data_IF_237844630933
#
_entry.id   IF_237844630933
#
_cell.length_a   1.000
_cell.length_b   1.000
_cell.length_c   1.000
_cell.angle_alpha   90.00
_cell.angle_beta   90.00
_cell.angle_gamma   90.00
#
_symmetry.space_group_name_H-M   'P 1'
#
loop_
_entity.id
_entity.type
_entity.pdbx_description
1 polymer ?
#
# COMPACT_ATOMS: atom_id res chain seq x y z
N UNK A 1 22.89 6.12 -49.02
CA UNK A 1 21.96 6.91 -47.80
C UNK A 1 21.71 5.88 -46.58
N UNK A 2 23.06 6.35 -45.61
CA UNK A 2 23.01 5.19 -44.49
C UNK A 2 22.31 4.96 -43.40
N UNK A 3 21.82 3.67 -43.86
CA UNK A 3 20.71 3.53 -42.42
C UNK A 3 21.40 3.33 -40.81
N UNK A 4 21.20 4.05 -39.79
CA UNK A 4 21.19 3.62 -38.39
C UNK A 4 20.54 4.29 -38.07
N UNK A 5 19.78 3.35 -37.32
CA UNK A 5 18.36 3.87 -36.13
C UNK A 5 18.09 2.65 -35.78
N UNK A 6 18.73 1.75 -35.45
CA UNK A 6 17.83 0.24 -34.91
C UNK A 6 18.54 -0.09 -33.68
N UNK A 7 19.14 0.65 -32.66
CA UNK A 7 19.46 0.56 -31.21
C UNK A 7 18.11 -0.26 -30.18
N UNK A 8 18.79 -1.19 -29.56
CA UNK A 8 17.65 -2.09 -28.79
C UNK A 8 17.19 -0.68 -27.83
N UNK A 9 15.67 -1.13 -27.86
CA UNK A 9 14.56 0.26 -27.06
C UNK A 9 15.19 0.01 -25.74
N UNK A 10 15.04 1.46 -25.36
CA UNK A 10 15.03 1.25 -23.83
C UNK A 10 14.01 0.53 -22.88
N UNK A 11 13.98 0.16 -22.08
CA UNK A 11 12.93 0.05 -20.85
C UNK A 11 12.99 0.82 -19.66
N UNK A 12 12.27 1.89 -19.50
CA UNK A 12 12.43 2.51 -18.12
C UNK A 12 10.86 2.25 -16.91
N UNK A 13 11.29 2.68 -16.46
CA UNK A 13 9.83 2.03 -14.77
C UNK A 13 9.40 3.76 -15.09
N UNK A 14 8.02 3.99 -15.08
CA UNK A 14 7.07 4.91 -14.61
C UNK A 14 6.74 4.47 -13.53
N UNK A 15 6.21 5.76 -11.95
CA UNK A 15 5.42 5.47 -11.41
C UNK A 15 4.86 6.92 -10.50
N UNK A 16 3.88 6.70 -9.99
CA UNK A 16 3.27 7.95 -9.53
C UNK A 16 2.87 7.96 -8.20
N UNK A 17 3.27 8.90 -7.54
CA UNK A 17 2.42 8.76 -5.76
C UNK A 17 1.25 9.79 -5.77
N UNK A 18 0.77 8.48 -4.97
CA UNK A 18 -0.63 9.38 -4.51
C UNK A 18 -1.28 9.55 -3.54
N UNK A 19 -1.91 9.99 -2.57
CA UNK A 19 -2.44 10.11 -1.23
C UNK A 19 -3.60 10.11 -1.22
N UNK A 20 -3.99 9.29 -0.21
CA UNK A 20 -5.80 9.05 0.41
C UNK A 20 -5.74 9.23 1.83
N UNK A 21 -6.81 9.80 2.73
CA UNK A 21 -7.29 9.75 4.14
C UNK A 21 -8.33 8.71 3.79
N UNK A 22 -8.28 7.53 4.94
CA UNK A 22 -9.34 6.66 5.04
C UNK A 22 -9.12 6.20 6.58
N UNK A 23 -10.46 6.31 7.16
CA UNK A 23 -10.24 5.62 8.40
C UNK A 23 -10.89 3.92 8.37
N UNK A 24 -9.96 2.98 9.27
CA UNK A 24 -10.03 1.55 9.44
C UNK A 24 -10.58 0.96 11.14
N UNK A 25 -10.70 -0.29 10.98
CA UNK A 25 -10.41 -0.76 12.19
C UNK A 25 -9.99 -2.55 12.10
N UNK A 26 -8.59 -2.91 12.52
CA UNK A 26 -8.08 -3.97 12.78
C UNK A 26 -8.97 -5.28 13.45
N UNK A 27 -10.07 -5.73 13.03
CA UNK A 27 -10.49 -6.61 13.69
C UNK A 27 -10.87 -7.70 12.92
N UNK A 28 -10.86 -9.05 13.75
CA UNK A 28 -10.73 -10.40 13.09
C UNK A 28 -12.83 -10.37 13.41
N UNK A 29 -13.59 -10.82 12.30
CA UNK A 29 -14.65 -12.20 13.01
C UNK A 29 -14.53 -13.45 13.20
N UNK A 30 -13.07 -14.07 13.06
CA UNK A 30 -13.13 -15.85 13.78
C UNK A 30 -12.30 -15.50 15.32
N UNK A 31 -12.02 -14.04 15.86
CA UNK A 31 -11.14 -13.99 17.08
C UNK A 31 -12.62 -13.64 17.90
N UNK A 32 -12.17 -13.76 19.52
CA UNK A 32 -13.01 -13.08 20.41
C UNK A 32 -12.41 -11.62 20.52
N UNK A 33 -13.54 -10.78 21.38
CA UNK A 33 -13.02 -9.85 21.76
C UNK A 33 -11.62 -9.70 22.41
N UNK A 34 -11.61 -10.07 23.46
CA UNK A 34 -10.22 -10.35 23.83
C UNK A 34 -9.15 -10.56 23.51
N UNK A 35 -9.48 -11.77 22.32
CA UNK A 35 -7.94 -11.93 21.15
C UNK A 35 -7.41 -10.92 20.16
N UNK A 36 -8.73 -10.28 19.69
CA UNK A 36 -8.35 -8.92 19.14
C UNK A 36 -7.67 -7.99 19.70
N UNK A 37 -8.54 -7.28 21.06
CA UNK A 37 -7.76 -6.27 21.98
C UNK A 37 -6.09 -6.69 21.99
N UNK A 38 -6.17 -8.13 21.94
CA UNK A 38 -4.34 -8.73 22.53
C UNK A 38 -3.52 -8.57 21.40
N UNK A 39 -4.20 -8.78 20.57
CA UNK A 39 -3.38 -8.70 18.73
C UNK A 39 -3.12 -7.60 18.02
N UNK A 40 -3.90 -6.73 18.43
CA UNK A 40 -4.37 -5.41 17.88
C UNK A 40 -4.21 -4.01 18.39
N UNK A 41 -4.48 -4.06 20.02
CA UNK A 41 -4.06 -3.59 21.06
C UNK A 41 -5.09 -2.25 20.68
N UNK A 42 -4.66 -1.24 20.83
CA UNK A 42 -5.13 0.43 19.91
C UNK A 42 -5.92 0.37 18.59
N UNK A 43 -4.72 -0.60 17.77
CA UNK A 43 -6.06 -0.29 16.37
C UNK A 43 -7.34 -1.21 16.23
N UNK A 44 -7.33 -1.89 17.52
CA UNK A 44 -9.13 -2.55 17.80
C UNK A 44 -9.71 -1.45 18.46
N UNK A 45 -9.59 -0.15 18.76
CA UNK A 45 -10.51 0.43 18.75
C UNK A 45 -11.96 0.23 18.48
N UNK A 46 -13.08 0.06 18.96
CA UNK A 46 -14.29 0.46 18.40
C UNK A 46 -14.65 1.47 17.41
N UNK A 47 -14.25 2.14 17.38
CA UNK A 47 -14.64 3.52 16.93
C UNK A 47 -13.34 3.84 15.51
N UNK A 48 -12.47 2.87 16.10
CA UNK A 48 -11.62 2.78 14.71
C UNK A 48 -10.43 3.83 14.73
N UNK A 49 -9.44 4.18 13.72
CA UNK A 49 -8.56 4.88 13.64
C UNK A 49 -8.51 5.40 12.02
N UNK A 50 -7.71 6.45 12.05
CA UNK A 50 -7.43 6.68 10.65
C UNK A 50 -6.05 7.00 10.30
N UNK A 51 -5.70 7.26 8.92
CA UNK A 51 -4.50 7.41 8.37
C UNK A 51 -4.48 8.04 6.68
N UNK A 52 -3.32 9.05 6.31
CA UNK A 52 -3.02 9.14 5.58
C UNK A 52 -1.79 8.44 4.45
N UNK A 53 -2.86 7.22 3.81
CA UNK A 53 -2.28 6.69 3.10
C UNK A 53 -1.55 7.03 1.99
N UNK A 54 0.03 6.44 1.58
CA UNK A 54 0.88 7.18 0.63
C UNK A 54 0.89 5.79 -0.21
N UNK A 55 0.78 5.85 -1.31
CA UNK A 55 1.19 4.93 -2.84
C UNK A 55 2.49 4.15 -2.70
N UNK A 56 2.52 2.59 -2.26
CA UNK A 56 3.92 2.32 -2.33
C UNK A 56 4.96 2.95 -2.89
N UNK A 57 5.96 2.85 -2.87
CA UNK A 57 7.02 2.42 -3.82
C UNK A 57 6.74 1.08 -4.24
N UNK A 58 6.48 0.85 -5.50
CA UNK A 58 6.59 -0.90 -5.93
C UNK A 58 8.24 -0.77 -6.21
N UNK A 59 9.11 -1.26 -5.58
CA UNK A 59 10.50 -1.35 -5.81
C UNK A 59 10.17 -3.08 -6.94
N UNK A 60 11.24 -3.14 -8.17
CA UNK A 60 10.54 -4.67 -9.58
C UNK A 60 11.69 -5.20 -8.68
N UNK A 61 11.58 -6.35 -8.21
CA UNK A 61 12.99 -6.95 -8.24
C UNK A 61 13.87 -7.10 -9.59
#
# INVERSE_FOLDING_TARGET
MNGAGSGPRRRARVSRLVSFSATHRLHSKSLSNEENLKLFGKCNNPNGHGHNYKGGNYEAP
#
